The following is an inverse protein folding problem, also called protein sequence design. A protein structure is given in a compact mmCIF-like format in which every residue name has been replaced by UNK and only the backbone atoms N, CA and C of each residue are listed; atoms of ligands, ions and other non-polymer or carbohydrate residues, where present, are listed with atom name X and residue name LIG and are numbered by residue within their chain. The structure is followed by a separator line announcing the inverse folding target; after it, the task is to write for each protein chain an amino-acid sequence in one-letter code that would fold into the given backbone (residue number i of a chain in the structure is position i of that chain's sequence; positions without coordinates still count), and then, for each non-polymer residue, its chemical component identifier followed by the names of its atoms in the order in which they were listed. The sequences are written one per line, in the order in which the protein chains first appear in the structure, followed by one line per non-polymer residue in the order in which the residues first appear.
data_IF_200858129622
#
_entry.id   IF_200858129622
#
_cell.length_a   1.000
_cell.length_b   1.000
_cell.length_c   1.000
_cell.angle_alpha   90.00
_cell.angle_beta   90.00
_cell.angle_gamma   90.00
#
_symmetry.space_group_name_H-M   'P 1'
#
loop_
_entity.id
_entity.type
_entity.pdbx_description
1 polymer ?
#
# COMPACT_ATOMS: atom_id res chain seq x y z
N UNK A 1 -31.19 -3.95 0.30
CA UNK A 1 -29.62 -3.42 -0.17
C UNK A 1 -29.21 -2.26 -0.85
N UNK A 2 -30.19 -1.33 -1.18
CA UNK A 2 -29.91 0.08 -1.28
C UNK A 2 -29.51 0.88 0.16
N UNK A 3 -29.95 0.87 0.72
CA UNK A 3 -30.26 1.54 2.45
C UNK A 3 -28.26 1.20 2.81
N UNK A 4 -27.99 0.32 2.72
CA UNK A 4 -26.77 0.02 2.93
C UNK A 4 -25.32 0.68 2.23
N UNK A 5 -25.65 1.25 0.94
CA UNK A 5 -24.97 1.40 -0.02
C UNK A 5 -24.75 3.18 0.58
N UNK A 6 -25.86 3.67 1.01
CA UNK A 6 -26.42 4.95 0.93
C UNK A 6 -25.64 5.42 2.07
N UNK A 7 -25.61 4.48 3.35
CA UNK A 7 -25.01 4.95 4.75
C UNK A 7 -23.63 4.36 4.27
N UNK A 8 -22.64 3.64 3.65
CA UNK A 8 -21.48 3.76 3.34
C UNK A 8 -21.05 5.13 2.58
N UNK A 9 -21.85 5.41 1.93
CA UNK A 9 -21.68 6.64 1.19
C UNK A 9 -21.17 7.91 1.88
N UNK A 10 -22.45 8.30 2.82
CA UNK A 10 -22.81 9.22 3.32
C UNK A 10 -21.26 9.25 4.85
N UNK A 11 -21.36 7.88 5.47
CA UNK A 11 -19.87 7.71 6.29
C UNK A 11 -18.64 7.98 5.46
N UNK A 12 -18.33 7.39 4.12
CA UNK A 12 -17.01 8.03 3.35
C UNK A 12 -16.96 9.57 3.00
N UNK A 13 -18.01 10.14 3.04
CA UNK A 13 -18.01 11.45 3.18
C UNK A 13 -17.65 12.54 3.90
N UNK A 14 -17.70 11.89 5.55
CA UNK A 14 -17.67 12.42 6.59
C UNK A 14 -16.43 11.86 7.00
N UNK A 15 -15.73 10.85 7.04
CA UNK A 15 -14.80 10.18 7.55
C UNK A 15 -13.88 9.90 6.40
N UNK A 16 -13.14 10.55 4.84
CA UNK A 16 -12.45 10.16 4.11
C UNK A 16 -11.32 9.45 4.65
N UNK A 17 -10.90 8.46 5.65
CA UNK A 17 -9.98 7.50 5.69
C UNK A 17 -9.49 6.78 4.72
N UNK A 18 -10.25 6.46 4.10
CA UNK A 18 -10.39 5.74 2.83
C UNK A 18 -9.35 6.05 1.21
N UNK A 19 -10.02 7.49 1.11
CA UNK A 19 -10.20 8.31 0.50
C UNK A 19 -8.11 8.44 0.24
N UNK A 20 -8.16 8.63 1.16
CA UNK A 20 -6.89 9.39 1.89
C UNK A 20 -5.50 8.20 1.64
N UNK A 21 -6.24 7.13 2.42
CA UNK A 21 -5.63 5.94 1.97
C UNK A 21 -5.00 5.29 0.63
N UNK A 22 -6.21 5.48 -0.11
CA UNK A 22 -5.92 5.08 -1.40
C UNK A 22 -4.76 6.06 -1.92
N UNK A 23 -4.59 6.99 -1.90
CA UNK A 23 -4.23 8.66 -2.40
C UNK A 23 -2.87 7.73 -1.59
N UNK A 24 -2.50 7.86 -0.67
CA UNK A 24 -1.30 7.58 0.25
C UNK A 24 -0.82 5.86 -0.63
N UNK A 25 -1.62 4.64 -0.90
CA UNK A 25 -1.45 3.56 -2.07
C UNK A 25 -0.97 4.26 -3.29
N UNK A 26 -1.39 5.27 -3.76
CA UNK A 26 -1.01 5.70 -5.34
C UNK A 26 0.29 6.50 -5.33
N UNK A 27 0.69 6.88 -4.54
CA UNK A 27 2.11 8.14 -3.97
C UNK A 27 3.03 6.73 -3.18
N UNK A 28 2.48 5.45 -3.22
CA UNK A 28 3.95 4.36 -2.89
C UNK A 28 3.89 4.74 -1.11
N UNK A 29 3.32 5.20 -0.52
CA UNK A 29 3.30 5.32 0.69
C UNK A 29 4.28 6.59 0.95
N UNK A 30 4.62 7.69 0.07
CA UNK A 30 5.12 8.96 0.25
C UNK A 30 4.44 9.82 0.72
N UNK A 31 4.88 10.34 2.42
CA UNK A 31 4.41 11.38 2.94
C UNK A 31 4.99 12.97 2.27
N UNK A 32 6.03 13.10 1.77
CA UNK A 32 6.20 13.91 0.86
C UNK A 32 5.20 14.35 -0.33
N UNK A 33 4.79 13.16 -1.19
CA UNK A 33 3.66 13.02 -2.50
C UNK A 33 2.49 13.49 -2.04
N UNK A 34 2.22 12.69 -0.66
CA UNK A 34 0.93 12.67 -0.41
C UNK A 34 0.41 14.34 0.11
N UNK A 35 1.26 14.74 1.10
CA UNK A 35 1.27 16.10 1.10
C UNK A 35 1.05 17.43 0.06
N UNK A 36 1.66 17.11 -1.32
CA UNK A 36 2.06 17.70 -2.40
C UNK A 36 0.10 17.79 -3.03
N UNK A 37 -0.04 16.48 -2.79
CA UNK A 37 -1.48 16.57 -3.40
C UNK A 37 -2.73 16.76 -2.48
N UNK A 38 -2.34 16.59 -1.30
CA UNK A 38 -3.48 17.26 -0.31
C UNK A 38 -4.31 18.56 -0.30
N UNK A 39 -3.34 19.56 -1.29
CA UNK A 39 -4.62 20.63 -1.26
C UNK A 39 -5.32 20.47 -2.57
N UNK A 40 -4.54 19.65 -3.71
CA UNK A 40 -5.40 19.07 -4.71
C UNK A 40 -6.86 18.38 -4.17
N UNK A 41 -7.19 17.56 -3.07
CA UNK A 41 -7.60 17.16 -2.80
C UNK A 41 -9.12 18.11 -2.12
N UNK A 42 -8.87 18.93 -1.89
CA UNK A 42 -9.60 20.50 -0.44
C UNK A 42 -10.38 20.67 -1.99
N UNK A 43 -9.20 21.13 -3.35
CA UNK A 43 -9.85 21.96 -4.44
C UNK A 43 -10.90 21.22 -5.75
N UNK A 44 -10.27 19.62 -5.36
CA UNK A 44 -11.01 18.81 -6.47
C UNK A 44 -11.73 17.91 -5.89
N UNK A 45 -13.23 18.08 -5.28
CA UNK A 45 -13.83 16.74 -4.55
C UNK A 45 -13.92 15.46 -5.59
N UNK A 46 -13.53 15.45 -6.53
CA UNK A 46 -13.88 14.20 -7.33
C UNK A 46 -12.47 13.82 -7.38
N UNK A 47 -12.15 12.42 -6.73
CA UNK A 47 -10.86 11.05 -7.11
C UNK A 47 -11.37 10.45 -8.05
N UNK A 48 -10.77 10.71 -9.28
CA UNK A 48 -11.02 9.53 -10.09
C UNK A 48 -10.45 8.23 -9.79
N UNK A 49 -11.03 7.45 -9.25
CA UNK A 49 -10.49 6.25 -8.24
C UNK A 49 -10.38 5.15 -10.04
N UNK A 50 -8.91 5.20 -10.15
CA UNK A 50 -8.74 4.84 -11.21
C UNK A 50 -8.21 3.15 -11.07
N UNK A 51 -8.49 2.68 -10.15
CA UNK A 51 -8.27 1.34 -9.28
C UNK A 51 -8.81 1.26 -7.74
N UNK A 52 -9.84 -0.03 -7.46
CA UNK A 52 -9.83 -0.11 -6.14
C UNK A 52 -8.94 -0.22 -4.93
N UNK A 53 -8.99 0.28 -4.49
CA UNK A 53 -8.19 0.39 -3.41
C UNK A 53 -7.82 -1.25 -2.56
N UNK A 54 -6.72 -1.43 -2.75
CA UNK A 54 -6.06 -3.15 -2.25
C UNK A 54 -5.71 -3.47 -1.04
N UNK A 55 -6.56 -3.36 -0.22
CA UNK A 55 -6.41 -3.87 1.10
C UNK A 55 -5.36 -4.69 1.20
N UNK A 56 -3.73 -4.55 0.98
CA UNK A 56 -2.88 -4.58 1.75
C UNK A 56 -2.78 -4.73 2.86
N UNK A 57 -2.16 -6.02 3.80
CA UNK A 57 -1.98 -5.65 4.73
C UNK A 57 -1.43 -4.40 5.97
N UNK A 58 -0.51 -3.89 4.85
CA UNK A 58 0.18 -2.82 5.58
C UNK A 58 -1.06 -1.71 5.66
N UNK A 59 -1.83 -1.61 4.31
CA UNK A 59 -2.92 -0.77 4.37
C UNK A 59 -3.68 -0.62 5.21
N UNK A 60 -4.03 -1.63 5.53
CA UNK A 60 -5.49 -2.39 6.93
C UNK A 60 -4.27 -2.11 7.98
N UNK A 61 -3.27 -1.91 8.28
CA UNK A 61 -2.77 -2.21 10.07
C UNK A 61 -2.13 -0.32 10.03
N UNK A 62 -2.08 0.81 8.55
CA UNK A 62 -2.46 1.68 8.48
C UNK A 62 -3.78 2.34 9.20
N UNK A 63 -4.35 2.05 8.19
CA UNK A 63 -6.27 2.38 8.91
C UNK A 63 -6.20 1.83 9.77
N UNK A 64 -6.23 1.28 10.77
CA UNK A 64 -6.62 0.94 12.08
C UNK A 64 -6.04 1.55 12.88
N UNK A 65 -4.25 1.90 13.02
CA UNK A 65 -3.84 2.76 13.87
C UNK A 65 -4.42 4.29 13.28
N UNK A 66 -4.62 4.65 12.16
CA UNK A 66 -5.37 6.05 12.49
C UNK A 66 -6.52 6.42 12.83
N UNK A 67 -7.21 4.85 12.54
CA UNK A 67 -8.64 5.26 13.40
C UNK A 67 -8.23 5.37 14.77
N UNK A 68 -7.89 4.54 15.11
CA UNK A 68 -7.53 4.54 17.09
C UNK A 68 -6.62 5.85 17.21
N UNK A 69 -5.93 6.56 16.12
CA UNK A 69 -5.67 8.01 16.72
C UNK A 69 -6.77 9.42 16.97
N UNK A 70 -7.55 8.73 15.95
CA UNK A 70 -8.96 10.08 15.04
C UNK A 70 -9.82 9.77 16.96
N UNK A 71 -9.81 8.28 17.68
CA UNK A 71 -10.83 8.20 18.37
C UNK A 71 -10.51 8.49 19.97
N UNK A 72 -9.11 8.61 19.94
CA UNK A 72 -8.45 8.52 21.41
C UNK A 72 -8.37 10.55 21.26
N UNK A 73 -8.14 11.23 19.78
CA UNK A 73 -7.76 12.60 20.13
C UNK A 73 -9.52 13.00 19.96
N UNK A 74 -10.55 12.39 19.50
CA UNK A 74 -11.87 13.14 19.39
C UNK A 74 -12.31 12.95 20.75
N UNK A 75 -11.49 11.67 21.82
CA UNK A 75 -12.47 11.48 23.01
C UNK A 75 -11.95 12.48 23.71
N UNK A 76 -10.73 13.18 23.42
CA UNK A 76 -9.86 13.98 24.57
C UNK A 76 -10.41 15.44 24.11
N UNK A 77 -10.60 15.58 22.98
CA UNK A 77 -11.65 17.06 23.07
C UNK A 77 -12.97 16.97 22.83
N UNK A 78 -13.53 15.84 23.03
CA UNK A 78 -15.01 15.66 23.89
C UNK A 78 -15.28 16.12 25.06
N UNK A 79 -14.16 15.28 26.28
CA UNK A 79 -13.79 15.61 27.56
C UNK A 79 -13.27 17.09 27.93
N UNK A 80 -12.29 18.15 26.84
CA UNK A 80 -11.70 19.01 27.57
C UNK A 80 -12.40 20.06 26.48
N UNK A 81 -12.59 19.87 25.59
CA UNK A 81 -13.29 21.42 24.75
C UNK A 81 -13.43 20.82 23.50
N UNK A 82 -14.91 20.60 23.94
CA UNK A 82 -16.18 20.04 22.51
C UNK A 82 -16.23 21.17 21.22
N UNK A 83 -15.65 22.45 21.34
CA UNK A 83 -15.66 23.30 20.39
C UNK A 83 -14.55 22.47 19.68
N UNK A 84 -13.61 21.92 19.74
CA UNK A 84 -12.30 21.37 19.11
C UNK A 84 -12.40 20.33 18.40
N UNK A 85 -13.69 19.27 18.33
CA UNK A 85 -14.68 18.16 18.37
C UNK A 85 -14.12 18.42 16.63
N UNK A 86 -14.34 19.76 15.73
CA UNK A 86 -13.91 20.32 14.84
C UNK A 86 -12.99 20.40 14.15
N UNK A 87 -11.84 20.72 14.62
CA UNK A 87 -10.38 20.67 14.64
C UNK A 87 -9.99 19.00 14.20
N UNK A 88 -10.79 18.03 15.24
CA UNK A 88 -9.85 16.63 14.92
C UNK A 88 -10.58 15.77 13.64
N UNK A 89 -11.65 16.61 13.07
CA UNK A 89 -11.80 16.31 11.54
C UNK A 89 -11.00 16.95 10.53
N UNK A 90 -10.63 17.99 10.64
CA UNK A 90 -9.89 18.41 9.72
C UNK A 90 -8.01 18.05 9.66
N UNK A 91 -8.05 17.25 11.03
CA UNK A 91 -6.72 16.53 11.15
C UNK A 91 -6.53 15.23 10.56
N UNK A 92 -7.59 14.77 10.23
CA UNK A 92 -7.73 13.04 9.66
C UNK A 92 -6.51 12.96 8.50
N UNK A 93 -6.11 13.77 7.73
CA UNK A 93 -5.43 13.42 6.98
C UNK A 93 -3.97 12.99 7.52
N UNK A 94 -3.88 14.26 8.72
CA UNK A 94 -2.12 13.95 9.38
C UNK A 94 -2.53 12.50 10.54
N UNK A 95 -3.39 12.61 10.74
CA UNK A 95 -3.74 10.72 11.62
C UNK A 95 -2.99 9.94 10.50
N UNK A 96 -3.25 9.83 9.28
CA UNK A 96 -2.83 8.77 8.26
C UNK A 96 -1.62 9.09 8.42
N UNK A 97 -1.24 10.03 8.00
CA UNK A 97 0.70 10.45 7.94
C UNK A 97 1.27 9.84 8.61
N UNK A 98 0.67 10.42 10.55
CA UNK A 98 1.67 9.41 11.54
C UNK A 98 1.55 8.19 11.56
N UNK A 99 -0.11 7.54 11.08
CA UNK A 99 0.23 5.74 10.88
C UNK A 99 1.31 5.79 10.10
N UNK A 100 1.24 6.32 9.14
CA UNK A 100 2.02 5.84 7.65
C UNK A 100 3.90 5.62 8.14
N UNK A 101 4.29 6.86 9.12
CA UNK A 101 5.66 6.85 9.63
C UNK A 101 6.00 5.74 10.48
N UNK A 102 4.82 5.45 11.47
CA UNK A 102 5.10 4.31 12.15
C UNK A 102 5.17 3.36 11.67
N UNK A 103 3.95 2.79 10.82
CA UNK A 103 4.52 1.54 9.87
C UNK A 103 5.30 1.53 8.75
N UNK A 104 5.70 2.07 8.66
CA UNK A 104 6.71 1.72 7.09
C UNK A 104 8.07 1.51 8.08
N UNK A 105 8.79 2.38 8.31
CA UNK A 105 9.73 1.63 8.87
C UNK A 105 9.99 -0.07 9.41
N UNK A 106 8.66 -0.67 9.80
CA UNK A 106 8.00 -1.88 10.50
C UNK A 106 8.57 -2.66 9.20
N UNK A 107 7.50 -2.18 8.36
CA UNK A 107 7.44 -2.85 6.85
C UNK A 107 8.56 -2.94 6.42
N UNK A 108 9.40 -2.48 6.32
CA UNK A 108 10.66 -1.81 5.24
C UNK A 108 11.45 -2.98 6.47
N UNK A 109 11.71 -3.50 7.36
CA UNK A 109 12.43 -4.14 7.83
C UNK A 109 12.41 -5.86 7.73
N UNK A 110 10.50 -5.82 7.66
CA UNK A 110 10.65 -7.05 7.30
C UNK A 110 10.73 -7.30 5.68
N UNK A 111 10.46 -6.02 5.01
CA UNK A 111 10.73 -6.51 3.78
C UNK A 111 12.54 -6.80 2.91
N UNK A 112 13.23 -6.02 4.06
CA UNK A 112 14.71 -6.13 4.18
C UNK A 112 15.45 -8.04 4.16
N UNK A 113 14.84 -8.36 5.24
CA UNK A 113 14.35 -9.52 5.90
C UNK A 113 14.05 -10.53 4.99
N UNK A 114 13.03 -10.43 4.04
CA UNK A 114 12.62 -11.43 3.46
C UNK A 114 13.38 -11.31 1.91
N UNK A 115 14.07 -10.30 1.28
CA UNK A 115 15.24 -9.93 0.43
C UNK A 115 16.10 -10.72 0.47
N UNK A 116 16.73 -10.59 2.29
CA UNK A 116 18.27 -11.41 2.64
C UNK A 116 17.77 -12.80 2.63
N UNK A 117 16.93 -13.43 3.25
CA UNK A 117 16.21 -14.66 2.85
C UNK A 117 16.46 -15.36 1.47
N UNK A 118 15.62 -14.33 0.33
CA UNK A 118 15.54 -14.92 -0.75
C UNK A 118 16.55 -15.26 -1.27
N UNK A 119 17.81 -13.94 -1.20
CA UNK A 119 19.10 -13.77 -1.66
C UNK A 119 20.25 -15.06 -1.33
N UNK A 120 20.05 -15.73 0.01
CA UNK A 120 20.62 -16.74 0.36
C UNK A 120 20.18 -17.82 0.19
N UNK A 121 18.95 -18.13 -0.30
CA UNK A 121 18.65 -19.61 -0.73
C UNK A 121 18.78 -19.43 -2.04
N UNK A 122 18.70 -18.20 -2.71
CA UNK A 122 19.36 -18.10 -4.17
C UNK A 122 20.65 -18.19 -4.02
N UNK A 123 21.73 -18.08 -3.49
CA UNK A 123 23.06 -18.18 -3.64
C UNK A 123 23.27 -19.73 -3.33
N UNK A 124 22.58 -19.92 -2.02
CA UNK A 124 22.85 -21.62 -1.91
C UNK A 124 22.67 -22.94 -2.60
N UNK A 125 21.40 -22.46 -3.61
CA UNK A 125 21.20 -22.98 -4.86
C UNK A 125 22.01 -23.23 -6.16
N UNK A 126 22.59 -21.58 -6.35
CA UNK A 126 23.61 -21.01 -7.49
C UNK A 126 25.40 -22.05 -7.41
N UNK A 127 25.33 -22.24 -5.86
CA UNK A 127 26.42 -22.62 -5.59
C UNK A 127 26.57 -24.49 -5.30
N UNK A 128 25.17 -25.17 -5.65
CA UNK A 128 25.21 -26.25 -5.81
C UNK A 128 26.18 -26.88 -6.95
N UNK A 129 26.63 -27.89 -6.77
CA UNK A 129 27.73 -28.85 -7.47
C UNK A 129 26.87 -29.29 -8.79
N UNK A 130 25.91 -29.22 -9.17
CA UNK A 130 24.74 -29.96 -9.52
C UNK A 130 24.10 -29.08 -10.40
N UNK A 131 24.10 -27.78 -10.78
CA UNK A 131 23.66 -26.68 -11.91
C UNK A 131 23.89 -25.31 -11.08
N UNK A 132 24.01 -24.09 -11.95
CA UNK A 132 24.06 -23.06 -11.58
C UNK A 132 22.75 -22.80 -12.30
N UNK A 133 21.92 -22.49 -11.05
CA UNK A 133 20.67 -21.76 -11.40
C UNK A 133 20.79 -20.20 -11.73
N UNK A 134 20.47 -20.28 -13.09
CA UNK A 134 19.95 -18.45 -13.32
C UNK A 134 19.14 -18.32 -13.26
N UNK A 135 18.62 -16.71 -12.98
CA UNK A 135 17.53 -16.16 -13.00
C UNK A 135 17.54 -15.09 -14.09
N UNK A 136 16.31 -15.48 -15.09
CA UNK A 136 15.70 -14.73 -16.47
C UNK A 136 15.00 -13.39 -15.78
N UNK A 137 15.29 -12.19 -15.69
CA UNK A 137 14.26 -10.88 -15.23
C UNK A 137 13.92 -10.29 -16.58
N UNK A 138 12.63 -10.62 -16.59
CA UNK A 138 11.98 -9.51 -17.63
C UNK A 138 11.10 -8.36 -17.30
N UNK A 139 11.72 -7.03 -17.38
CA UNK A 139 11.09 -5.89 -17.56
C UNK A 139 10.43 -5.49 -18.73
N UNK A 140 9.61 -4.39 -18.44
CA UNK A 140 8.64 -3.86 -20.04
C UNK A 140 7.22 -3.33 -19.65
N UNK A 141 6.59 -2.71 -19.94
CA UNK A 141 5.55 -2.29 -19.94
C UNK A 141 4.30 -3.05 -20.61
N UNK A 142 4.46 -3.73 -21.41
CA UNK A 142 3.72 -4.79 -22.35
C UNK A 142 4.85 -6.14 -23.07
N UNK A 143 4.20 -6.92 -23.05
CA UNK A 143 4.50 -7.99 -24.12
C UNK A 143 5.76 -9.02 -22.83
N UNK A 144 5.59 -8.46 -21.57
CA UNK A 144 6.34 -9.68 -20.44
C UNK A 144 5.91 -11.04 -20.48
N UNK A 145 4.59 -11.09 -20.48
CA UNK A 145 3.79 -12.39 -20.71
C UNK A 145 4.26 -13.65 -21.69
N UNK A 146 4.20 -12.88 -23.33
CA UNK A 146 4.61 -13.23 -23.84
C UNK A 146 6.18 -14.19 -24.22
N UNK A 147 6.81 -12.56 -24.19
CA UNK A 147 8.25 -12.86 -24.13
C UNK A 147 8.55 -14.28 -22.84
N UNK A 148 8.19 -14.06 -21.53
CA UNK A 148 8.11 -15.18 -20.61
C UNK A 148 7.94 -16.50 -21.34
N UNK A 149 6.94 -16.86 -21.84
CA UNK A 149 6.29 -17.70 -22.61
C UNK A 149 7.63 -18.28 -23.53
N UNK A 150 8.26 -17.69 -24.69
CA UNK A 150 8.97 -17.54 -25.95
C UNK A 150 10.28 -18.07 -25.32
N UNK A 151 10.64 -17.47 -24.07
CA UNK A 151 12.10 -17.98 -23.76
C UNK A 151 11.71 -19.38 -22.53
N UNK A 152 10.71 -19.26 -22.15
CA UNK A 152 10.40 -20.77 -21.57
C UNK A 152 10.47 -22.28 -23.19
N UNK A 153 9.70 -21.90 -23.69
CA UNK A 153 9.84 -22.66 -24.53
C UNK A 153 11.19 -22.86 -25.71
N UNK A 154 11.73 -22.17 -25.89
CA UNK A 154 13.38 -22.02 -26.11
C UNK A 154 14.07 -23.03 -25.10
N UNK A 155 14.42 -22.45 -23.96
CA UNK A 155 15.03 -23.06 -23.00
C UNK A 155 14.29 -24.51 -22.24
N UNK A 156 13.00 -24.96 -22.18
CA UNK A 156 13.00 -26.33 -21.87
C UNK A 156 13.11 -27.28 -22.06
N UNK A 157 14.18 -27.80 -23.85
CA UNK A 157 14.88 -28.95 -23.94
C UNK A 157 15.90 -28.93 -23.84
N UNK A 158 16.72 -28.08 -22.69
CA UNK A 158 18.18 -28.11 -22.55
C UNK A 158 18.19 -28.08 -21.10
N UNK A 159 17.35 -27.14 -19.97
CA UNK A 159 17.67 -26.67 -19.09
C UNK A 159 16.00 -26.91 -18.04
N UNK A 160 15.95 -27.41 -17.07
CA UNK A 160 14.44 -27.23 -16.37
C UNK A 160 14.76 -26.08 -15.90
N UNK A 161 13.45 -25.62 -16.33
CA UNK A 161 13.28 -24.10 -16.41
C UNK A 161 11.53 -24.07 -15.83
N UNK A 162 11.77 -23.45 -14.59
CA UNK A 162 10.86 -23.35 -13.62
C UNK A 162 10.05 -21.33 -13.90
N UNK A 163 8.94 -21.02 -13.87
CA UNK A 163 8.37 -19.97 -14.44
C UNK A 163 7.75 -19.42 -13.32
N UNK A 164 7.87 -18.27 -13.01
CA UNK A 164 7.21 -17.57 -11.45
C UNK A 164 6.10 -16.61 -11.71
#
# INVERSE_FOLDING_TARGET
MESSKSLSKIFNTIFPFRDFLYILQQEEYSNKRFFVWLPRFFLRRNIEKREHTKFTHSASVTLVISVILFVLDAWYAVAHFPLSVVFVFLLVPLYIVIANVIVTPVYDHIKKGIRLKARKTFESKSKSPNGRTKVIAITGSYGKTTVKNFIHELLKYNYKVQMV
#
